data_IF_167543012237
#
_entry.id   IF_167543012237
#
_cell.length_a   1.000
_cell.length_b   1.000
_cell.length_c   1.000
_cell.angle_alpha   90.00
_cell.angle_beta   90.00
_cell.angle_gamma   90.00
#
_symmetry.space_group_name_H-M   'P 1'
#
loop_
_entity.id
_entity.type
_entity.pdbx_description
1 polymer ?
#
# COMPACT_ATOMS: atom_id res chain seq x y z
N UNK A 1 -18.68 68.14 -33.18
CA UNK A 1 -17.24 67.35 -32.64
C UNK A 1 -17.36 66.92 -31.49
N UNK A 2 -18.35 66.14 -31.33
CA UNK A 2 -18.40 64.95 -29.79
C UNK A 2 -19.41 63.67 -30.10
N UNK A 3 -19.05 63.28 -30.99
CA UNK A 3 -19.44 61.70 -31.30
C UNK A 3 -18.49 60.50 -31.19
N UNK A 4 -16.99 60.53 -31.18
CA UNK A 4 -16.07 59.93 -30.90
C UNK A 4 -15.06 59.28 -29.87
N UNK A 5 -15.47 59.58 -28.96
CA UNK A 5 -14.88 59.56 -27.27
C UNK A 5 -15.25 58.60 -26.67
N UNK A 6 -16.57 57.70 -27.17
CA UNK A 6 -17.69 56.81 -26.12
C UNK A 6 -16.94 55.45 -26.58
N UNK A 7 -16.14 54.82 -27.76
CA UNK A 7 -16.16 53.22 -27.93
C UNK A 7 -14.40 53.32 -27.46
N UNK A 8 -14.01 54.04 -26.69
CA UNK A 8 -12.49 53.14 -26.47
C UNK A 8 -12.37 52.91 -24.93
N UNK A 9 -13.85 52.84 -23.93
CA UNK A 9 -13.96 52.32 -22.36
C UNK A 9 -14.34 51.05 -22.28
N UNK A 10 -14.77 50.39 -23.87
CA UNK A 10 -15.18 48.89 -23.37
C UNK A 10 -14.16 47.86 -23.41
N UNK A 11 -12.93 48.06 -23.36
CA UNK A 11 -12.38 46.98 -23.64
C UNK A 11 -11.12 46.65 -22.81
N UNK A 12 -11.40 47.15 -21.33
CA UNK A 12 -10.42 46.60 -20.15
C UNK A 12 -11.24 46.02 -19.19
N UNK A 13 -11.61 44.99 -18.76
CA UNK A 13 -11.69 43.87 -17.79
C UNK A 13 -12.37 42.69 -18.55
N UNK A 14 -11.16 41.92 -19.09
CA UNK A 14 -11.35 40.50 -19.04
C UNK A 14 -9.93 40.32 -18.65
N UNK A 15 -9.70 40.10 -17.22
CA UNK A 15 -8.41 39.44 -16.76
C UNK A 15 -9.22 38.05 -16.04
N UNK A 16 -8.90 37.14 -17.14
CA UNK A 16 -9.74 35.71 -16.99
C UNK A 16 -8.79 35.53 -16.34
N UNK A 17 -8.94 35.15 -14.46
CA UNK A 17 -8.34 34.68 -13.57
C UNK A 17 -8.36 33.20 -13.69
N UNK A 18 -7.18 32.65 -14.40
CA UNK A 18 -6.93 31.49 -14.63
C UNK A 18 -6.52 30.97 -12.88
N UNK A 19 -7.49 30.75 -12.24
CA UNK A 19 -7.37 29.54 -11.24
C UNK A 19 -7.11 28.70 -11.78
N UNK A 20 -6.13 28.35 -11.19
CA UNK A 20 -4.84 27.43 -11.61
C UNK A 20 -5.91 25.84 -10.90
N UNK A 21 -5.96 25.03 -11.28
CA UNK A 21 -7.02 24.30 -10.82
C UNK A 21 -5.79 23.03 -10.28
N UNK A 22 -5.86 23.33 -8.85
CA UNK A 22 -4.93 22.38 -8.02
C UNK A 22 -4.98 20.90 -8.17
N UNK A 23 -4.22 19.99 -8.67
CA UNK A 23 -4.43 18.41 -8.60
C UNK A 23 -5.42 18.09 -7.61
N UNK A 24 -6.41 17.68 -7.52
CA UNK A 24 -7.24 16.59 -6.60
C UNK A 24 -6.39 16.03 -5.66
N UNK A 25 -5.93 15.46 -4.33
CA UNK A 25 -5.56 15.27 -3.97
C UNK A 25 -5.74 13.39 -3.88
N UNK A 26 -4.60 12.89 -3.98
CA UNK A 26 -4.50 11.14 -4.60
C UNK A 26 -5.23 10.38 -3.55
N UNK A 27 -5.06 10.67 -2.00
CA UNK A 27 -6.36 10.23 -0.89
C UNK A 27 -7.00 11.51 -0.87
N UNK A 28 -8.16 11.96 -0.93
CA UNK A 28 -8.94 12.53 0.01
C UNK A 28 -9.18 12.07 1.24
N UNK A 29 -9.25 13.95 1.77
CA UNK A 29 -9.09 13.86 3.32
C UNK A 29 -10.33 12.53 3.94
N UNK A 30 -9.95 11.82 5.09
CA UNK A 30 -10.05 10.93 6.03
C UNK A 30 -10.67 9.86 4.68
N UNK A 31 -10.19 9.33 3.78
CA UNK A 31 -10.48 8.30 2.55
C UNK A 31 -9.89 7.39 3.31
N UNK A 32 -10.42 5.92 2.97
CA UNK A 32 -9.65 4.70 3.38
C UNK A 32 -10.44 3.80 2.61
N UNK A 33 -9.27 3.10 2.19
CA UNK A 33 -9.06 1.91 0.71
C UNK A 33 -8.47 0.47 1.23
N UNK A 34 -9.27 -0.26 0.99
CA UNK A 34 -8.38 -1.47 1.04
C UNK A 34 -7.74 -2.24 -0.53
N UNK A 35 -8.30 -1.17 -1.83
CA UNK A 35 -7.89 -1.77 -2.98
C UNK A 35 -6.50 -0.99 -2.67
N UNK A 36 -5.59 -1.89 -3.58
CA UNK A 36 -4.10 -1.72 -3.68
C UNK A 36 -4.28 -1.27 -5.05
N UNK A 37 -3.64 0.31 -5.50
CA UNK A 37 -3.65 0.77 -6.40
C UNK A 37 -1.77 0.57 -7.06
N UNK A 38 -1.55 0.80 -8.58
CA UNK A 38 0.10 0.91 -8.67
C UNK A 38 0.13 2.50 -8.31
N UNK A 39 1.64 2.44 -8.03
CA UNK A 39 2.44 3.78 -7.76
C UNK A 39 2.23 4.81 -8.60
N UNK A 40 1.49 5.99 -8.53
CA UNK A 40 1.69 7.10 -9.76
C UNK A 40 3.19 7.29 -9.65
N UNK A 41 3.37 7.70 -10.97
CA UNK A 41 4.78 8.50 -11.11
C UNK A 41 5.24 9.70 -10.34
N UNK A 42 4.39 10.88 -9.73
CA UNK A 42 5.03 11.55 -9.03
C UNK A 42 4.91 11.17 -7.94
N UNK A 43 4.81 9.83 -7.61
CA UNK A 43 5.46 9.27 -6.02
C UNK A 43 6.32 8.35 -5.49
N UNK A 44 7.24 8.48 -7.19
CA UNK A 44 8.38 7.62 -7.34
C UNK A 44 9.29 7.86 -6.86
N UNK A 45 9.77 8.51 -6.73
CA UNK A 45 10.73 9.44 -5.99
C UNK A 45 10.95 9.43 -4.93
N UNK A 46 9.81 9.68 -3.74
CA UNK A 46 9.05 9.54 -2.39
C UNK A 46 9.22 7.66 -2.09
N UNK A 47 9.02 6.72 -2.73
CA UNK A 47 8.94 5.56 -2.52
C UNK A 47 10.61 4.99 -2.92
N UNK A 48 11.23 5.63 -3.57
CA UNK A 48 12.70 5.50 -3.52
C UNK A 48 12.90 5.61 -2.46
N UNK A 49 13.16 6.82 -1.47
CA UNK A 49 13.27 7.19 -0.68
C UNK A 49 12.63 6.83 0.99
N UNK A 50 11.39 6.39 0.76
CA UNK A 50 10.90 5.83 1.81
C UNK A 50 11.86 4.19 2.41
N UNK A 51 11.82 3.63 1.02
CA UNK A 51 12.14 2.37 0.76
C UNK A 51 13.57 2.06 0.31
N UNK A 52 14.41 2.72 0.61
CA UNK A 52 16.17 2.79 -0.02
C UNK A 52 15.66 2.16 -1.20
N UNK A 53 15.14 2.85 -2.45
CA UNK A 53 15.31 2.11 -3.89
C UNK A 53 16.26 2.43 -4.58
N UNK A 54 17.57 2.00 -5.16
CA UNK A 54 17.76 2.04 -6.07
C UNK A 54 17.84 1.94 -7.35
N UNK A 55 16.49 0.86 -7.81
CA UNK A 55 16.39 0.84 -8.79
C UNK A 55 15.27 1.56 -10.27
N UNK A 56 15.54 1.46 -10.98
CA UNK A 56 14.61 2.09 -12.07
C UNK A 56 13.43 2.78 -11.70
N UNK A 57 13.11 3.45 -12.08
CA UNK A 57 11.64 4.06 -11.72
C UNK A 57 10.42 3.72 -12.46
N UNK A 58 10.73 2.50 -13.57
CA UNK A 58 9.68 1.66 -13.95
C UNK A 58 9.40 0.70 -13.14
N UNK A 59 10.45 -0.09 -12.81
CA UNK A 59 10.64 -0.79 -11.80
C UNK A 59 10.22 -0.69 -10.46
N UNK A 60 10.49 0.11 -10.03
CA UNK A 60 9.83 0.77 -8.66
C UNK A 60 8.30 1.15 -8.74
N UNK A 61 8.07 1.98 -9.96
CA UNK A 61 6.38 2.15 -9.81
C UNK A 61 5.33 0.71 -10.17
N UNK A 62 5.93 -0.90 -10.88
CA UNK A 62 5.44 -1.63 -10.85
C UNK A 62 5.37 -2.68 -9.34
N UNK A 63 6.92 -2.11 -9.06
CA UNK A 63 6.90 -3.15 -7.32
C UNK A 63 6.31 -2.42 -6.21
N UNK A 64 6.00 -1.28 -6.24
CA UNK A 64 5.08 -0.57 -5.25
C UNK A 64 3.93 -0.19 -5.23
N UNK A 65 3.08 -0.54 -4.33
CA UNK A 65 1.80 -0.50 -4.34
C UNK A 65 1.32 1.02 -3.47
N UNK A 66 0.41 1.05 -3.40
CA UNK A 66 -0.87 2.12 -2.53
C UNK A 66 -2.05 1.98 -2.66
N UNK A 67 -2.57 2.53 -1.26
CA UNK A 67 -3.84 2.51 -0.35
C UNK A 67 -3.67 3.54 0.11
N UNK A 68 -5.07 4.14 0.46
CA UNK A 68 -5.52 5.38 1.47
C UNK A 68 -5.80 4.84 2.42
N UNK A 69 -5.43 5.53 3.62
CA UNK A 69 -5.46 5.35 5.04
C UNK A 69 -5.68 6.43 5.57
N UNK A 70 -7.32 6.60 5.98
CA UNK A 70 -7.52 8.06 6.89
C UNK A 70 -7.20 9.37 6.59
N UNK A 71 -6.85 9.36 4.85
CA UNK A 71 -6.46 10.56 4.09
C UNK A 71 -5.59 10.57 3.65
N UNK A 72 -4.47 9.49 4.31
CA UNK A 72 -3.19 9.56 4.03
C UNK A 72 -2.58 8.61 3.12
N UNK A 73 -1.97 8.74 2.12
CA UNK A 73 -1.27 7.64 1.35
C UNK A 73 -0.37 6.90 2.06
N UNK A 74 -0.37 5.44 1.70
CA UNK A 74 0.04 4.57 2.74
C UNK A 74 0.57 3.35 1.28
N UNK A 75 2.14 3.37 1.22
CA UNK A 75 3.22 2.44 0.16
C UNK A 75 3.59 1.51 0.72
N UNK A 76 3.46 0.35 0.12
CA UNK A 76 4.10 -0.90 0.30
C UNK A 76 4.88 -1.24 -0.54
N UNK A 77 6.56 -1.80 -0.68
CA UNK A 77 7.09 -2.04 -2.09
C UNK A 77 7.28 -3.41 -1.92
N UNK A 78 6.76 -4.31 -3.05
CA UNK A 78 6.49 -6.00 -2.76
C UNK A 78 7.66 -6.36 -2.97
N UNK A 79 8.47 -7.53 -2.20
CA UNK A 79 9.45 -8.42 -1.93
C UNK A 79 9.28 -9.26 -2.19
N UNK A 80 10.29 -10.32 -2.83
CA UNK A 80 10.09 -11.36 -2.54
C UNK A 80 9.01 -12.59 -1.50
N UNK A 81 9.29 -12.25 -0.33
CA UNK A 81 8.47 -12.52 1.01
C UNK A 81 8.08 -11.40 1.53
N UNK A 82 7.55 -10.48 0.87
CA UNK A 82 6.74 -9.19 1.79
C UNK A 82 5.34 -9.05 0.97
N UNK A 83 4.31 -9.36 0.84
CA UNK A 83 3.20 -9.64 0.60
C UNK A 83 2.90 -8.11 0.80
N UNK A 84 1.73 -7.40 -0.05
CA UNK A 84 1.18 -6.39 0.27
C UNK A 84 0.03 -6.30 0.13
N UNK A 85 -0.69 -7.13 0.38
CA UNK A 85 -2.00 -8.08 0.27
C UNK A 85 -2.51 -7.76 2.00
N UNK A 86 -3.25 -8.35 2.40
CA UNK A 86 -3.82 -8.43 3.72
C UNK A 86 -3.28 -9.83 3.99
N UNK A 87 -3.24 -9.66 5.96
CA UNK A 87 -2.57 -10.61 6.52
C UNK A 87 -3.62 -11.80 6.02
N UNK A 88 -3.28 -13.40 6.40
CA UNK A 88 -3.50 -14.25 6.89
C UNK A 88 -3.74 -14.18 8.30
N UNK A 89 -4.93 -13.74 9.09
CA UNK A 89 -5.06 -14.05 10.45
C UNK A 89 -5.48 -15.12 10.75
N UNK A 90 -5.59 -16.29 10.08
CA UNK A 90 -6.55 -17.74 10.52
C UNK A 90 -5.83 -18.26 11.34
N UNK A 91 -6.17 -19.23 12.27
CA UNK A 91 -5.37 -20.15 12.77
C UNK A 91 -5.96 -21.59 12.35
N UNK A 92 -5.75 -21.73 11.18
CA UNK A 92 -5.84 -23.07 10.48
C UNK A 92 -5.29 -22.70 8.70
N UNK A 93 -4.54 -23.95 9.06
CA UNK A 93 -3.96 -24.00 7.43
C UNK A 93 -3.65 -25.17 7.12
N UNK A 94 -4.40 -25.78 5.78
CA UNK A 94 -3.99 -26.31 4.84
C UNK A 94 -2.68 -27.32 4.67
N UNK A 95 -2.02 -26.15 4.28
CA UNK A 95 -0.56 -26.69 4.17
C UNK A 95 0.43 -26.78 5.25
N UNK A 96 0.24 -26.12 6.51
CA UNK A 96 0.45 -26.58 8.03
C UNK A 96 0.19 -28.16 8.35
N UNK A 97 -1.00 -28.57 7.79
CA UNK A 97 -1.52 -29.37 8.06
C UNK A 97 -0.73 -30.84 7.46
N UNK A 98 -1.09 -30.61 6.08
CA UNK A 98 0.29 -30.95 5.26
C UNK A 98 1.30 -31.72 5.67
N UNK A 99 2.14 -30.60 5.78
CA UNK A 99 3.28 -30.39 6.39
C UNK A 99 3.59 -31.39 7.91
N UNK A 100 2.71 -30.92 8.88
CA UNK A 100 2.56 -31.49 9.87
C UNK A 100 2.27 -33.20 9.94
N UNK A 101 1.59 -33.46 8.98
CA UNK A 101 1.41 -34.70 8.79
C UNK A 101 3.01 -35.65 8.34
N UNK A 102 3.46 -35.52 7.79
CA UNK A 102 5.18 -35.22 7.09
C UNK A 102 6.11 -35.57 8.12
N UNK A 103 5.49 -34.30 9.02
CA UNK A 103 7.04 -33.74 9.97
C UNK A 103 5.99 -34.05 11.20
N UNK A 104 5.76 -34.52 12.38
CA UNK A 104 4.59 -34.46 13.36
C UNK A 104 5.44 -33.84 14.29
N UNK A 105 6.29 -33.53 14.66
CA UNK A 105 6.89 -32.77 15.62
C UNK A 105 7.74 -31.54 15.13
N UNK A 106 7.82 -30.89 14.07
CA UNK A 106 8.51 -29.63 13.60
C UNK A 106 8.12 -28.65 14.47
N UNK A 107 9.14 -28.11 15.10
CA UNK A 107 9.07 -26.63 15.84
C UNK A 107 8.81 -25.67 15.09
N UNK A 108 9.18 -25.68 13.91
CA UNK A 108 8.90 -24.73 12.97
C UNK A 108 7.88 -25.13 11.58
N UNK A 109 6.51 -24.95 11.14
CA UNK A 109 6.40 -24.91 9.83
C UNK A 109 7.06 -23.70 8.86
N UNK A 110 7.67 -24.02 7.38
CA UNK A 110 8.14 -23.17 6.65
C UNK A 110 7.30 -22.37 6.21
N UNK A 111 7.17 -21.16 5.72
CA UNK A 111 7.05 -20.09 4.87
C UNK A 111 5.81 -20.74 3.59
N UNK A 112 6.93 -21.31 2.84
CA UNK A 112 6.18 -21.73 1.97
C UNK A 112 5.20 -23.03 2.09
N UNK A 113 4.92 -23.33 2.96
CA UNK A 113 3.60 -24.04 3.15
C UNK A 113 2.51 -23.88 4.06
N UNK A 114 3.40 -22.47 4.88
CA UNK A 114 1.73 -21.83 4.92
C UNK A 114 1.38 -20.67 4.73
N UNK A 115 1.87 -19.80 3.47
CA UNK A 115 2.21 -18.74 3.11
C UNK A 115 2.81 -17.81 3.67
N UNK A 116 3.27 -16.56 2.93
CA UNK A 116 3.96 -15.37 3.50
C UNK A 116 3.37 -14.71 4.53
N UNK A 117 1.93 -14.68 4.15
CA UNK A 117 0.98 -13.64 4.43
C UNK A 117 0.51 -13.90 5.92
N UNK A 118 0.90 -14.99 6.45
CA UNK A 118 0.60 -15.77 7.62
C UNK A 118 1.12 -14.65 8.84
N UNK A 119 0.33 -14.35 9.92
CA UNK A 119 0.81 -13.60 11.05
C UNK A 119 1.54 -14.61 12.34
N UNK A 120 1.45 -15.75 11.77
CA UNK A 120 1.43 -16.65 13.24
C UNK A 120 3.20 -17.59 12.80
N UNK A 121 3.72 -17.45 13.79
CA UNK A 121 4.95 -19.07 13.89
C UNK A 121 3.85 -20.34 13.65
N UNK A 122 4.08 -21.18 13.02
CA UNK A 122 3.34 -22.64 13.06
C UNK A 122 4.20 -23.78 13.07
N UNK A 123 3.47 -24.32 13.75
CA UNK A 123 4.84 -26.07 14.68
C UNK A 123 3.54 -26.89 14.70
N UNK A 124 4.64 -28.02 15.19
CA UNK A 124 3.52 -29.19 14.90
C UNK A 124 3.67 -29.85 16.34
N UNK A 125 2.42 -30.40 16.43
CA UNK A 125 2.31 -31.04 17.58
C UNK A 125 1.64 -32.70 17.24
N UNK A 126 2.06 -33.71 17.71
CA UNK A 126 2.07 -34.84 17.25
C UNK A 126 1.17 -34.90 15.77
N UNK A 127 1.47 -34.83 14.97
CA UNK A 127 1.24 -34.42 13.95
C UNK A 127 -0.19 -33.65 13.34
N UNK A 128 -0.15 -32.60 14.76
CA UNK A 128 -1.33 -31.36 14.51
C UNK A 128 -0.90 -30.50 14.39
N UNK A 129 -1.10 -29.64 13.36
CA UNK A 129 -0.73 -28.25 12.97
C UNK A 129 -1.38 -27.15 13.96
N UNK A 130 -0.57 -26.64 14.40
CA UNK A 130 -0.79 -25.38 15.56
C UNK A 130 -0.11 -24.34 15.49
N UNK A 131 -0.57 -22.78 15.55
CA UNK A 131 -0.74 -21.61 15.26
C UNK A 131 0.05 -21.50 16.48
N UNK A 132 1.63 -20.46 16.74
CA UNK A 132 2.28 -20.11 17.78
C UNK A 132 1.93 -18.91 18.01
N UNK A 133 3.24 -18.60 18.22
CA UNK A 133 3.42 -16.85 18.77
C UNK A 133 3.04 -15.90 17.69
N UNK A 134 2.54 -15.25 17.45
CA UNK A 134 1.58 -14.11 16.80
C UNK A 134 3.34 -13.11 16.44
N UNK A 135 3.98 -13.42 15.39
CA UNK A 135 5.18 -12.27 14.57
C UNK A 135 5.16 -11.09 14.11
N UNK A 136 3.52 -10.72 13.38
CA UNK A 136 3.33 -9.55 13.00
C UNK A 136 2.14 -8.92 13.10
N UNK A 137 2.29 -7.59 13.33
CA UNK A 137 1.21 -6.94 14.01
C UNK A 137 0.51 -6.30 12.43
N UNK A 138 -0.84 -6.31 12.53
CA UNK A 138 -1.75 -5.83 11.71
C UNK A 138 -1.99 -4.67 11.90
N UNK A 139 -3.16 -3.67 10.88
CA UNK A 139 -3.66 -2.45 11.07
C UNK A 139 -4.65 -2.91 11.32
N UNK A 140 -5.88 -1.87 11.66
CA UNK A 140 -7.31 -1.87 11.71
C UNK A 140 -7.83 -1.95 10.28
N UNK A 141 -7.35 -2.27 9.48
CA UNK A 141 -7.63 -2.58 8.13
C UNK A 141 -7.21 -4.28 7.87
N UNK A 142 -6.42 -4.99 8.20
CA UNK A 142 -5.80 -6.09 8.13
C UNK A 142 -4.99 -6.32 7.73
N UNK A 143 -3.74 -5.26 7.35
CA UNK A 143 -2.44 -5.35 6.46
C UNK A 143 -1.77 -5.51 7.50
N UNK A 144 -0.16 -5.98 7.18
CA UNK A 144 0.69 -6.24 8.10
C UNK A 144 1.51 -4.79 8.00
N UNK A 145 0.96 -4.43 9.20
CA UNK A 145 1.55 -2.94 9.56
C UNK A 145 3.22 -2.41 9.25
N UNK A 146 4.17 -2.95 9.10
CA UNK A 146 5.23 -2.66 9.66
C UNK A 146 5.66 -2.45 7.59
N UNK A 147 4.73 -3.34 6.70
CA UNK A 147 5.41 -3.02 5.28
C UNK A 147 4.76 -1.97 4.24
N UNK A 148 3.59 -1.63 5.43
CA UNK A 148 3.03 -0.25 4.97
C UNK A 148 3.95 1.49 5.84
N UNK A 149 4.05 2.40 4.54
CA UNK A 149 5.12 3.29 4.88
C UNK A 149 4.07 4.94 4.27
N UNK A 150 3.98 5.83 5.22
CA UNK A 150 3.53 6.58 4.92
C UNK A 150 4.04 7.84 3.84
N UNK A 151 3.33 8.45 3.13
CA UNK A 151 3.65 8.67 1.94
C UNK A 151 4.36 10.65 2.07
N UNK A 152 4.46 10.70 3.34
CA UNK A 152 4.76 12.13 4.15
C UNK A 152 6.08 12.55 4.01
#
# INVERSE_FOLDING_TARGET
MAKLLAVLLSCILCIVLAEGAAAAPICPAGASSDKLEPLPVSLVEKAKTLFGLSMPDDLVQRTTLMRCADGTVMMCNLGANLPCGKANTSQTSAGATAWCHDKPNANVVPAFAVGHDTIYLWHCDNGIAKPGKQIEAVDKRGFVARYWKRAE
#
